data_IF_423141907995
#
_entry.id   IF_423141907995
#
_cell.length_a   1.000
_cell.length_b   1.000
_cell.length_c   1.000
_cell.angle_alpha   90.00
_cell.angle_beta   90.00
_cell.angle_gamma   90.00
#
_symmetry.space_group_name_H-M   'P 1'
#
loop_
_entity.id
_entity.type
_entity.pdbx_description
1 polymer ?
#
# COMPACT_ATOMS: atom_id res chain seq x y z
N UNK A 1 20.64 -8.96 11.44
CA UNK A 1 19.45 -8.57 10.12
C UNK A 1 19.94 -7.84 9.31
N UNK A 2 19.66 -8.18 8.18
CA UNK A 2 20.30 -7.42 7.11
C UNK A 2 19.36 -6.06 6.34
N UNK A 3 19.95 -5.55 6.03
CA UNK A 3 19.17 -3.97 4.95
C UNK A 3 18.29 -4.48 4.19
N UNK A 4 18.13 -5.59 3.82
CA UNK A 4 17.27 -5.81 3.01
C UNK A 4 15.84 -7.04 4.04
N UNK A 5 16.04 -6.87 5.25
CA UNK A 5 15.46 -7.46 5.98
C UNK A 5 14.89 -6.53 6.90
N UNK A 6 15.53 -5.75 7.31
CA UNK A 6 14.98 -4.04 7.93
C UNK A 6 14.27 -3.08 7.15
N UNK A 7 14.53 -3.27 5.71
CA UNK A 7 13.25 -2.64 5.18
C UNK A 7 12.00 -3.59 4.47
N UNK A 8 11.83 -4.64 4.64
CA UNK A 8 10.96 -5.27 4.82
C UNK A 8 9.74 -5.09 6.14
N UNK A 9 10.96 -5.28 7.15
CA UNK A 9 10.21 -4.78 8.08
C UNK A 9 9.16 -4.02 8.29
N UNK A 10 10.14 -2.68 8.12
CA UNK A 10 9.38 -1.57 7.61
C UNK A 10 8.10 -0.94 6.96
N UNK A 11 8.56 -1.77 5.77
CA UNK A 11 7.10 -2.07 4.68
C UNK A 11 5.61 -2.57 5.52
N UNK A 12 6.14 -3.85 5.58
CA UNK A 12 5.19 -4.70 7.05
C UNK A 12 4.46 -3.17 7.80
N UNK A 13 5.39 -2.88 8.87
CA UNK A 13 5.00 -1.80 9.65
C UNK A 13 4.00 -0.51 8.96
N UNK A 14 4.86 -0.17 8.02
CA UNK A 14 3.85 0.36 7.13
C UNK A 14 2.46 -0.06 6.36
N UNK A 15 2.43 -1.32 5.95
CA UNK A 15 0.96 -1.62 5.80
C UNK A 15 0.11 -1.97 6.63
N UNK A 16 0.69 -1.87 8.47
CA UNK A 16 -0.11 -2.28 9.31
C UNK A 16 -1.06 -1.17 9.39
N UNK A 17 0.24 -0.21 9.49
CA UNK A 17 -0.61 1.42 9.40
C UNK A 17 -2.09 1.83 8.80
N UNK A 18 -2.03 0.76 7.58
CA UNK A 18 -3.28 1.80 6.62
C UNK A 18 -4.02 0.19 7.03
N UNK A 19 -3.79 -0.83 7.49
CA UNK A 19 -4.74 -1.74 8.05
C UNK A 19 -5.23 -1.26 9.11
N UNK A 20 -5.12 -0.88 9.90
CA UNK A 20 -5.25 -0.07 11.38
C UNK A 20 -6.92 0.91 11.00
N UNK A 21 -5.93 1.81 10.22
CA UNK A 21 -6.62 2.74 9.64
C UNK A 21 -8.04 2.74 8.64
N UNK A 22 -7.94 1.13 8.20
CA UNK A 22 -9.01 0.34 7.88
C UNK A 22 -10.19 0.13 8.42
N UNK A 23 -9.39 -1.12 9.41
CA UNK A 23 -10.00 -1.32 10.89
C UNK A 23 -10.93 -0.12 11.35
N UNK A 24 -10.63 0.81 11.93
CA UNK A 24 -10.69 2.11 12.97
C UNK A 24 -11.65 2.81 11.87
N UNK A 25 -11.90 3.22 10.75
CA UNK A 25 -12.61 3.68 10.45
C UNK A 25 -13.60 3.13 9.08
N UNK A 26 -13.20 1.87 9.33
CA UNK A 26 -14.24 1.20 8.09
C UNK A 26 -16.21 1.19 8.27
N UNK A 27 -16.60 2.07 9.31
CA UNK A 27 -17.86 2.52 9.81
C UNK A 27 -17.85 3.55 9.12
N UNK A 28 -16.90 4.68 9.46
CA UNK A 28 -17.08 6.20 9.32
C UNK A 28 -17.14 6.74 7.81
N UNK A 29 -18.41 7.48 7.56
CA UNK A 29 -18.17 8.05 6.10
C UNK A 29 -17.30 9.36 6.29
N UNK A 30 -16.64 9.48 5.08
CA UNK A 30 -16.84 8.70 3.60
C UNK A 30 -16.06 7.50 3.24
N UNK A 31 -15.15 7.21 4.51
CA UNK A 31 -14.22 5.92 4.34
C UNK A 31 -14.75 4.70 3.76
N UNK A 32 -16.22 4.41 5.07
CA UNK A 32 -16.81 3.45 4.11
C UNK A 32 -17.36 3.01 3.01
N UNK A 33 -17.46 3.78 2.18
CA UNK A 33 -17.53 3.90 0.70
C UNK A 33 -16.73 3.31 0.00
N UNK A 34 -15.40 3.60 0.28
CA UNK A 34 -14.00 4.13 -0.74
C UNK A 34 -13.83 2.62 -0.43
N UNK A 35 -13.69 2.03 1.02
CA UNK A 35 -13.07 0.81 1.48
C UNK A 35 -14.12 -0.41 0.95
N UNK A 36 -15.24 -0.02 0.91
CA UNK A 36 -16.32 -1.19 0.41
C UNK A 36 -16.05 -1.25 -1.32
N UNK A 37 -15.50 0.09 -2.11
CA UNK A 37 -15.30 0.12 -3.37
C UNK A 37 -14.22 -0.51 -3.71
N UNK A 38 -13.38 -0.44 -3.11
CA UNK A 38 -11.70 -1.38 -3.27
C UNK A 38 -11.93 -2.80 -3.35
N UNK A 39 -12.99 -2.52 -2.03
CA UNK A 39 -12.79 -4.69 -1.86
C UNK A 39 -13.29 -4.85 -3.12
N UNK A 40 -14.07 -4.35 -3.39
CA UNK A 40 -15.09 -4.77 -4.30
C UNK A 40 -14.50 -5.32 -6.34
N UNK A 41 -13.75 -4.05 -6.18
CA UNK A 41 -12.93 -4.10 -7.57
C UNK A 41 -11.45 -4.78 -7.39
N UNK A 42 -10.39 -4.55 -6.35
CA UNK A 42 -9.18 -5.42 -6.25
C UNK A 42 -8.96 -6.28 -5.54
N UNK A 43 -10.15 -7.21 -4.94
CA UNK A 43 -9.56 -8.30 -4.08
C UNK A 43 -9.16 -9.56 -5.05
N UNK A 44 -8.06 -10.17 -4.41
CA UNK A 44 -7.12 -11.05 -4.99
C UNK A 44 -6.49 -10.56 -6.66
N UNK A 45 -6.40 -9.25 -6.72
CA UNK A 45 -5.54 -8.34 -7.49
C UNK A 45 -3.86 -8.44 -6.71
N UNK A 46 -3.23 -8.55 -7.17
CA UNK A 46 -1.70 -8.19 -6.36
C UNK A 46 -1.23 -7.47 -7.42
N UNK A 47 -0.68 -6.68 -6.50
CA UNK A 47 -0.16 -4.81 -6.91
C UNK A 47 1.51 -4.81 -6.57
N UNK A 48 2.65 -4.44 -7.75
CA UNK A 48 3.73 -4.74 -7.47
C UNK A 48 3.95 -3.15 -6.71
N UNK A 49 4.86 -3.14 -5.80
CA UNK A 49 5.65 -1.90 -4.91
C UNK A 49 6.69 -1.33 -4.68
N UNK A 50 7.06 -0.16 -5.27
CA UNK A 50 8.73 0.19 -5.83
C UNK A 50 8.64 0.82 -4.54
N UNK A 51 9.56 0.34 -3.61
CA UNK A 51 10.15 1.45 -2.49
C UNK A 51 11.33 2.18 -3.32
N UNK A 52 11.52 3.28 -3.11
CA UNK A 52 12.59 4.27 -3.98
C UNK A 52 13.47 4.75 -2.74
N UNK A 53 14.58 4.65 -2.68
CA UNK A 53 15.58 5.49 -1.76
C UNK A 53 15.76 6.79 -2.39
N UNK A 54 16.92 7.19 -1.45
CA UNK A 54 17.48 8.76 -1.81
C UNK A 54 18.51 8.38 -3.14
N UNK A 55 18.94 7.45 -3.08
CA UNK A 55 19.98 6.89 -4.36
C UNK A 55 19.27 6.75 -5.41
N UNK A 56 18.21 6.96 -5.72
CA UNK A 56 16.83 5.91 -6.51
C UNK A 56 17.43 4.32 -6.98
N UNK A 57 17.56 3.92 -5.59
CA UNK A 57 17.75 2.42 -5.70
C UNK A 57 16.10 2.00 -5.16
N UNK A 58 15.58 0.91 -5.90
CA UNK A 58 14.04 0.80 -6.27
C UNK A 58 14.51 -1.02 -6.04
N UNK A 59 13.18 -1.12 -4.62
CA UNK A 59 13.49 -2.39 -3.45
C UNK A 59 11.63 -2.81 -4.35
N UNK A 60 11.76 -4.06 -4.84
CA UNK A 60 10.16 -4.66 -5.07
C UNK A 60 9.45 -5.44 -3.90
N UNK A 61 8.70 -5.28 -3.85
CA UNK A 61 7.49 -5.83 -3.19
C UNK A 61 6.57 -6.14 -4.10
N UNK A 62 5.34 -6.87 -3.08
CA UNK A 62 3.98 -6.99 -3.68
C UNK A 62 2.64 -6.97 -2.56
N UNK A 63 1.75 -6.38 -2.66
CA UNK A 63 0.60 -6.75 -2.16
C UNK A 63 -0.13 -6.90 -2.61
N UNK A 64 -1.21 -7.60 -1.88
CA UNK A 64 -2.60 -7.79 -2.35
C UNK A 64 -3.93 -7.43 -1.04
N UNK A 65 -5.10 -7.02 -1.81
CA UNK A 65 -6.21 -7.10 -0.91
C UNK A 65 -6.52 -7.97 -0.67
N UNK A 66 -6.76 -8.69 0.60
CA UNK A 66 -7.80 -9.90 0.87
C UNK A 66 -8.45 -9.54 1.76
N UNK A 67 -9.39 -9.86 1.96
CA UNK A 67 -10.45 -9.88 3.22
C UNK A 67 -10.79 -8.64 3.62
N UNK A 68 -10.64 -6.99 2.86
CA UNK A 68 -10.80 -6.19 3.24
C UNK A 68 -9.28 -5.55 4.38
N UNK A 69 -8.36 -6.59 4.05
CA UNK A 69 -6.65 -6.09 4.42
C UNK A 69 -5.70 -6.59 3.22
N UNK A 70 -4.70 -5.05 3.85
CA UNK A 70 -3.76 -5.24 2.53
C UNK A 70 -2.75 -6.34 3.17
N UNK A 71 -2.32 -7.57 2.44
CA UNK A 71 -1.10 -8.32 2.52
C UNK A 71 -0.07 -8.07 2.24
N UNK A 72 1.20 -7.83 2.70
CA UNK A 72 2.45 -7.70 2.12
C UNK A 72 2.99 -9.49 1.64
N UNK A 73 3.27 -9.66 -0.08
CA UNK A 73 4.01 -10.82 0.12
C UNK A 73 5.62 -11.08 -0.44
N UNK A 74 6.07 -11.81 -0.23
CA UNK A 74 7.24 -11.65 -0.31
C UNK A 74 7.36 -12.44 -1.76
N UNK A 75 6.82 -11.92 -3.12
CA UNK A 75 6.74 -12.84 -4.08
C UNK A 75 7.64 -12.00 -4.84
N UNK A 76 8.15 -13.04 -5.90
CA UNK A 76 8.82 -12.85 -7.19
C UNK A 76 8.13 -12.11 -8.31
N UNK A 77 8.37 -10.49 -8.28
CA UNK A 77 7.40 -9.69 -9.30
C UNK A 77 7.95 -9.80 -10.62
N UNK A 78 9.13 -10.83 -10.95
CA UNK A 78 9.39 -10.92 -12.41
C UNK A 78 8.68 -11.02 -13.28
N UNK A 79 7.39 -11.89 -12.67
CA UNK A 79 6.31 -12.63 -13.16
C UNK A 79 5.59 -11.18 -13.40
N UNK A 80 5.09 -10.00 -12.88
CA UNK A 80 4.35 -8.89 -12.67
C UNK A 80 4.77 -8.01 -13.35
N UNK A 81 6.07 -7.99 -13.87
CA UNK A 81 6.57 -6.18 -13.99
C UNK A 81 6.37 -6.13 -15.63
N UNK A 82 5.45 -6.92 -16.18
CA UNK A 82 5.42 -6.76 -18.04
C UNK A 82 3.95 -5.89 -17.75
N UNK A 83 3.58 -4.98 -17.73
CA UNK A 83 2.74 -3.89 -18.01
C UNK A 83 1.22 -4.03 -17.12
N UNK A 84 2.30 -4.19 -16.02
CA UNK A 84 1.14 -4.22 -14.80
C UNK A 84 1.69 -3.12 -14.09
N UNK A 85 0.14 -2.29 -13.25
CA UNK A 85 0.24 -1.28 -12.64
C UNK A 85 1.41 -1.16 -11.02
N UNK A 86 1.95 -0.26 -10.93
CA UNK A 86 2.68 -0.18 -9.53
C UNK A 86 2.63 1.16 -8.31
N UNK A 87 2.98 0.61 -7.50
CA UNK A 87 2.74 1.63 -6.34
C UNK A 87 4.28 1.98 -5.59
N UNK A 88 4.30 3.33 -6.54
CA UNK A 88 5.75 3.98 -5.79
C UNK A 88 5.75 4.40 -4.39
N UNK A 89 6.42 4.87 -3.85
CA UNK A 89 6.32 5.10 -1.87
C UNK A 89 8.07 5.04 -2.10
N UNK A 90 8.09 6.73 -1.79
CA UNK A 90 9.41 6.96 -1.37
C UNK A 90 9.58 6.19 0.28
N UNK A 91 11.02 5.37 0.69
CA UNK A 91 11.57 5.22 1.72
C UNK A 91 11.50 6.27 3.16
N UNK A 92 11.80 7.55 2.92
CA UNK A 92 11.46 8.35 3.65
C UNK A 92 9.79 8.97 4.25
N UNK A 93 8.78 8.33 2.94
CA UNK A 93 7.38 8.46 3.17
C UNK A 93 7.08 7.00 4.53
N UNK A 94 7.44 6.11 4.08
CA UNK A 94 7.78 5.13 4.66
C UNK A 94 7.62 5.23 6.58
N UNK A 95 8.86 5.53 6.65
CA UNK A 95 9.38 6.47 7.74
C UNK A 95 8.40 7.18 8.31
N UNK A 96 8.48 8.27 7.80
CA UNK A 96 7.59 9.18 8.57
C UNK A 96 6.04 9.10 8.56
N UNK A 97 5.34 7.94 8.00
CA UNK A 97 4.17 7.53 8.82
C UNK A 97 3.92 6.45 9.51
N UNK A 98 5.36 5.86 9.82
CA UNK A 98 5.39 4.86 10.94
C UNK A 98 5.73 5.66 12.50
N UNK A 99 6.60 6.60 12.27
CA UNK A 99 6.91 7.53 13.04
C UNK A 99 5.62 8.08 13.58
N UNK A 100 4.82 8.80 12.56
CA UNK A 100 3.06 9.33 13.23
C UNK A 100 2.06 8.58 13.13
N UNK A 101 2.13 7.28 13.32
CA UNK A 101 1.46 6.09 12.72
C UNK A 101 0.24 6.43 13.48
N UNK A 102 -0.52 7.17 14.89
CA UNK A 102 -1.48 7.37 15.66
C UNK A 102 -2.41 8.87 14.19
N UNK A 103 -1.55 9.42 13.36
CA UNK A 103 -1.95 10.76 13.36
C UNK A 103 -2.52 10.22 11.86
N UNK A 104 -1.88 9.28 11.16
CA UNK A 104 -2.65 8.84 9.65
C UNK A 104 -3.53 7.63 10.37
N UNK A 105 -3.47 6.71 11.18
CA UNK A 105 -4.65 6.11 11.75
C UNK A 105 -5.62 6.62 12.17
N UNK A 106 -6.05 7.76 12.96
CA UNK A 106 -7.02 8.53 13.24
C UNK A 106 -7.58 9.42 11.93
N UNK A 107 -6.55 9.71 10.99
CA UNK A 107 -7.32 10.30 9.66
C UNK A 107 -7.16 9.64 8.61
N UNK A 108 -7.13 8.75 8.06
CA UNK A 108 -7.08 8.24 7.06
C UNK A 108 -7.12 8.63 5.70
N UNK A 109 -7.37 10.06 5.52
CA UNK A 109 -7.00 10.71 4.42
C UNK A 109 -5.64 11.12 4.14
N UNK A 110 -5.08 10.99 5.31
CA UNK A 110 -3.64 12.08 5.21
C UNK A 110 -2.46 10.30 5.02
N UNK A 111 -3.55 9.29 4.43
CA UNK A 111 -2.77 7.63 3.59
C UNK A 111 -2.78 8.03 2.21
N UNK A 112 -2.21 7.63 1.03
CA UNK A 112 -2.35 7.67 0.29
C UNK A 112 -2.54 6.24 -0.57
N UNK A 113 -4.14 6.78 -1.19
CA UNK A 113 -4.53 5.64 -1.93
C UNK A 113 -5.09 5.68 -2.69
N UNK A 114 -4.15 6.81 -3.85
CA UNK A 114 -4.43 6.70 -5.21
C UNK A 114 -4.26 5.15 -5.89
N UNK A 115 -3.13 4.31 -4.97
CA UNK A 115 -2.90 3.13 -5.81
C UNK A 115 -4.10 2.22 -5.77
N UNK A 116 -5.33 2.30 -4.95
CA UNK A 116 -6.44 1.44 -5.55
C UNK A 116 -7.37 1.67 -5.69
N UNK A 117 -7.35 3.05 -6.52
CA UNK A 117 -7.95 3.56 -7.82
C UNK A 117 -8.00 2.95 -9.32
N UNK A 118 -8.93 2.61 -9.78
CA UNK A 118 -8.34 1.95 -11.00
C UNK A 118 -8.48 3.33 -12.17
N UNK A 119 -7.18 3.61 -12.32
CA UNK A 119 -7.19 4.65 -13.34
C UNK A 119 -7.26 4.28 -14.63
N UNK A 120 -8.21 2.93 -14.97
CA UNK A 120 -8.57 2.91 -16.20
C UNK A 120 -9.81 4.01 -17.31
N UNK A 121 -9.67 4.86 -16.94
CA UNK A 121 -10.39 6.44 -16.91
C UNK A 121 -9.95 7.15 -17.92
N UNK A 122 -8.78 7.01 -18.83
CA UNK A 122 -8.21 7.86 -19.73
C UNK A 122 -7.45 7.62 -20.67
N UNK A 123 -8.06 6.44 -21.75
CA UNK A 123 -7.61 6.87 -22.93
C UNK A 123 -8.73 5.90 -24.22
N UNK A 124 -9.38 7.16 -23.93
CA UNK A 124 -10.07 7.22 -25.37
C UNK A 124 -10.04 8.16 -25.75
#
# INVERSE_FOLDING_TARGET
MTASEELYHLFCEYVEVYNKALDKNQQRFPFKQIFQSAHTHDSGKVIAVHIINKSNQIKNYAVSLKNGHIVSCPIDISRFMSNQRHWDIELHKIKNVIKQRDAYINNPAKLDWEWMYDNNSSRH
#
